data_IF_409614949975
#
_entry.id   IF_409614949975
#
_cell.length_a   1.000
_cell.length_b   1.000
_cell.length_c   1.000
_cell.angle_alpha   90.00
_cell.angle_beta   90.00
_cell.angle_gamma   90.00
#
_symmetry.space_group_name_H-M   'P 1'
#
loop_
_entity.id
_entity.type
_entity.pdbx_description
1 polymer ?
#
# COMPACT_ATOMS: atom_id res chain seq x y z
N UNK A 1 -31.13 -69.86 16.31
CA UNK A 1 -32.24 -68.90 15.46
C UNK A 1 -31.34 -67.23 16.11
N UNK A 2 -31.09 -67.43 17.99
CA UNK A 2 -30.51 -66.32 18.44
C UNK A 2 -29.22 -65.92 18.58
N UNK A 3 -28.61 -67.72 18.02
CA UNK A 3 -26.89 -67.37 17.44
C UNK A 3 -26.35 -66.30 16.09
N UNK A 4 -27.29 -66.79 14.77
CA UNK A 4 -26.82 -65.58 13.69
C UNK A 4 -27.39 -64.24 14.07
N UNK A 5 -28.53 -64.26 14.69
CA UNK A 5 -28.67 -63.07 15.10
C UNK A 5 -27.85 -62.00 15.65
N UNK A 6 -27.14 -62.59 17.08
CA UNK A 6 -25.51 -62.13 17.53
C UNK A 6 -24.30 -61.89 16.87
N UNK A 7 -24.38 -62.97 15.66
CA UNK A 7 -23.06 -63.04 14.69
C UNK A 7 -23.25 -61.39 13.95
N UNK A 8 -24.56 -61.61 13.22
CA UNK A 8 -24.81 -60.15 12.64
C UNK A 8 -24.99 -59.33 13.37
N UNK A 9 -25.36 -58.67 14.20
CA UNK A 9 -25.01 -57.42 15.11
C UNK A 9 -23.45 -57.27 15.69
N UNK A 10 -22.52 -58.53 15.62
CA UNK A 10 -21.36 -58.15 15.96
C UNK A 10 -20.73 -57.76 14.57
N UNK A 11 -20.82 -58.12 13.49
CA UNK A 11 -20.32 -57.77 12.55
C UNK A 11 -20.52 -56.35 11.84
N UNK A 12 -22.00 -55.95 11.77
CA UNK A 12 -22.40 -54.27 12.23
C UNK A 12 -21.42 -53.66 12.81
N UNK A 13 -21.26 -53.85 14.18
CA UNK A 13 -20.61 -53.36 15.00
C UNK A 13 -19.43 -52.62 15.04
N UNK A 14 -18.41 -54.09 14.49
CA UNK A 14 -16.85 -54.13 14.02
C UNK A 14 -16.94 -53.36 12.64
N UNK A 15 -18.02 -52.92 11.88
CA UNK A 15 -18.27 -52.07 10.62
C UNK A 15 -18.57 -50.56 11.20
N UNK A 16 -19.22 -50.45 11.75
CA UNK A 16 -19.25 -48.98 12.24
C UNK A 16 -18.06 -48.41 13.17
N UNK A 17 -17.51 -49.22 13.95
CA UNK A 17 -16.09 -49.19 14.87
C UNK A 17 -15.35 -48.95 13.73
N UNK A 18 -14.75 -49.68 12.16
CA UNK A 18 -14.24 -49.36 11.36
C UNK A 18 -14.41 -47.63 10.27
N UNK A 19 -15.68 -47.59 10.58
CA UNK A 19 -16.10 -46.26 10.23
C UNK A 19 -15.68 -44.76 10.76
N UNK A 20 -16.27 -45.30 11.97
CA UNK A 20 -15.71 -44.05 12.96
C UNK A 20 -14.66 -43.80 12.93
N UNK A 21 -13.82 -44.73 12.79
CA UNK A 21 -12.13 -44.56 13.71
C UNK A 21 -11.83 -43.39 11.68
N UNK A 22 -12.09 -44.47 10.36
CA UNK A 22 -11.06 -43.49 9.27
C UNK A 22 -11.89 -42.44 9.54
N UNK A 23 -13.27 -41.92 9.82
CA UNK A 23 -13.55 -40.21 9.85
C UNK A 23 -12.73 -39.82 10.70
N UNK A 24 -12.47 -40.40 11.80
CA UNK A 24 -11.67 -39.78 12.82
C UNK A 24 -10.73 -39.05 12.27
N UNK A 25 -9.78 -40.27 11.63
CA UNK A 25 -8.33 -39.91 11.32
C UNK A 25 -8.39 -39.03 10.07
N UNK A 26 -9.93 -38.96 9.06
CA UNK A 26 -9.66 -37.55 8.15
C UNK A 26 -9.66 -36.56 8.89
N UNK A 27 -10.72 -36.63 10.09
CA UNK A 27 -10.61 -35.28 11.12
C UNK A 27 -9.55 -34.58 10.90
N UNK A 28 -8.60 -35.67 11.51
CA UNK A 28 -7.19 -34.99 12.55
C UNK A 28 -6.31 -35.10 11.48
N UNK A 29 -6.42 -35.68 10.11
CA UNK A 29 -5.76 -34.97 8.74
C UNK A 29 -6.08 -33.52 8.39
N UNK A 30 -7.53 -33.52 8.29
CA UNK A 30 -7.66 -32.16 8.01
C UNK A 30 -7.58 -30.82 8.98
N UNK A 31 -7.62 -30.79 10.19
CA UNK A 31 -7.19 -30.09 11.18
C UNK A 31 -6.08 -29.96 11.06
N UNK A 32 -4.78 -30.75 11.17
CA UNK A 32 -3.70 -30.34 10.88
C UNK A 32 -3.08 -29.50 9.63
N UNK A 33 -4.39 -29.53 8.25
CA UNK A 33 -4.06 -28.59 7.21
C UNK A 33 -4.31 -27.52 7.41
N UNK A 34 -5.93 -27.70 8.69
CA UNK A 34 -6.00 -25.76 8.57
C UNK A 34 -5.19 -25.11 9.60
N UNK A 35 -3.98 -25.81 10.95
CA UNK A 35 -3.92 -25.54 11.43
C UNK A 35 -2.04 -24.81 10.81
N UNK A 36 -1.75 -25.38 9.70
CA UNK A 36 -0.79 -25.11 8.87
C UNK A 36 -1.19 -23.52 8.17
N UNK A 37 -2.38 -23.76 7.56
CA UNK A 37 -2.90 -22.58 6.84
C UNK A 37 -3.25 -21.49 7.80
N UNK A 38 -3.66 -21.84 9.26
CA UNK A 38 -3.10 -20.53 9.78
C UNK A 38 -1.97 -20.23 10.49
N UNK A 39 -1.19 -21.09 10.53
CA UNK A 39 0.66 -20.78 10.51
C UNK A 39 0.69 -19.73 9.62
N UNK A 40 0.65 -19.93 8.47
CA UNK A 40 0.78 -18.96 7.11
C UNK A 40 0.01 -17.87 7.18
N UNK A 41 -1.42 -17.93 7.26
CA UNK A 41 -2.06 -16.90 7.79
C UNK A 41 -1.55 -15.49 8.66
N UNK A 42 -1.02 -16.34 9.66
CA UNK A 42 -0.11 -15.22 10.95
C UNK A 42 1.21 -15.01 10.57
N UNK A 43 1.84 -15.66 9.95
CA UNK A 43 3.18 -15.12 9.11
C UNK A 43 2.57 -14.16 7.72
N UNK A 44 1.70 -14.22 7.40
CA UNK A 44 1.28 -13.17 6.26
C UNK A 44 0.79 -11.81 6.89
N UNK A 45 0.21 -11.80 8.31
CA UNK A 45 -0.45 -10.75 9.09
C UNK A 45 0.48 -10.64 10.26
N UNK A 46 1.81 -10.73 10.20
CA UNK A 46 2.69 -10.51 11.29
C UNK A 46 3.69 -9.29 10.23
N UNK A 47 3.85 -9.78 8.77
CA UNK A 47 4.85 -9.36 8.10
C UNK A 47 4.10 -8.02 7.35
N UNK A 48 4.39 -7.23 7.89
CA UNK A 48 4.32 -5.61 7.52
C UNK A 48 5.40 -5.53 6.66
N UNK A 49 5.86 -6.71 6.06
CA UNK A 49 7.04 -6.32 5.21
C UNK A 49 7.10 -7.47 4.00
N UNK A 50 7.07 -7.31 2.82
CA UNK A 50 6.44 -7.97 2.05
C UNK A 50 8.22 -9.18 1.43
N UNK A 51 7.48 -10.66 1.45
CA UNK A 51 7.99 -11.18 1.54
C UNK A 51 8.40 -12.03 -0.45
N UNK A 52 8.82 -11.19 -1.51
CA UNK A 52 9.62 -11.50 -2.96
C UNK A 52 10.26 -10.92 -3.27
N UNK A 53 11.45 -10.04 -2.87
CA UNK A 53 12.53 -9.27 -3.55
C UNK A 53 13.62 -9.32 -2.63
N UNK A 54 14.83 -9.92 -3.40
CA UNK A 54 16.47 -10.24 -2.25
C UNK A 54 16.18 -8.80 -1.12
N UNK A 55 16.61 -9.41 0.20
CA UNK A 55 16.85 -8.54 1.13
C UNK A 55 18.48 -8.14 0.68
N UNK A 56 18.21 -7.11 0.28
CA UNK A 56 19.38 -6.02 0.95
C UNK A 56 18.83 -5.20 2.22
N UNK A 57 19.02 -5.21 3.03
CA UNK A 57 18.89 -4.34 4.59
C UNK A 57 18.33 -2.61 3.65
N UNK A 58 18.20 -2.90 2.86
CA UNK A 58 17.35 -1.74 2.16
C UNK A 58 16.66 -0.50 3.28
N UNK A 59 16.87 0.08 4.27
CA UNK A 59 16.02 1.10 4.67
C UNK A 59 15.32 1.59 3.50
N UNK A 60 13.97 1.54 3.53
CA UNK A 60 13.50 2.58 2.72
C UNK A 60 14.43 4.10 2.59
N UNK A 61 14.89 4.80 1.50
CA UNK A 61 15.06 5.81 1.49
C UNK A 61 14.34 7.15 1.67
N UNK A 62 14.74 8.14 2.55
CA UNK A 62 13.44 8.92 3.24
C UNK A 62 13.12 10.03 2.44
N UNK A 63 12.16 10.15 1.43
CA UNK A 63 11.50 11.56 0.94
C UNK A 63 12.01 12.80 1.82
N UNK A 64 12.35 14.10 0.92
CA UNK A 64 12.35 15.17 1.27
C UNK A 64 11.31 15.99 2.00
N UNK A 65 11.40 16.29 2.99
CA UNK A 65 10.44 17.26 3.68
C UNK A 65 10.30 18.39 2.35
N UNK A 66 8.86 19.38 1.88
CA UNK A 66 8.97 20.17 1.29
C UNK A 66 8.00 21.39 1.89
N UNK A 67 8.44 22.44 2.49
CA UNK A 67 8.56 23.71 3.05
C UNK A 67 8.27 24.84 2.08
N UNK A 68 8.23 24.85 0.71
CA UNK A 68 8.13 25.43 -0.23
C UNK A 68 9.24 26.33 -0.65
N UNK A 69 10.44 26.33 0.24
CA UNK A 69 11.74 26.62 -0.28
C UNK A 69 12.25 26.62 -1.47
N UNK A 70 12.31 25.10 -1.41
CA UNK A 70 13.24 24.61 -2.71
C UNK A 70 12.29 25.02 -4.01
N UNK A 71 12.60 24.37 -4.79
CA UNK A 71 12.10 24.39 -6.50
C UNK A 71 11.10 23.39 -5.98
N UNK A 72 9.65 23.54 -6.77
CA UNK A 72 8.77 22.49 -6.74
C UNK A 72 8.86 21.67 -7.84
N UNK A 73 9.79 21.68 -8.69
CA UNK A 73 10.25 20.96 -9.77
C UNK A 73 11.39 19.76 -9.23
N UNK A 74 12.13 20.81 -8.10
CA UNK A 74 13.39 20.20 -7.83
C UNK A 74 13.07 18.65 -6.60
N UNK A 75 11.92 19.69 -5.86
CA UNK A 75 11.57 18.26 -5.01
C UNK A 75 10.55 17.22 -5.67
N UNK A 76 9.67 17.52 -6.59
CA UNK A 76 9.15 16.60 -7.64
C UNK A 76 10.06 15.11 -8.11
N UNK A 77 11.09 15.91 -8.67
CA UNK A 77 12.41 14.65 -9.27
C UNK A 77 12.89 14.03 -7.70
N UNK A 78 13.25 14.95 -6.89
CA UNK A 78 13.76 13.59 -6.01
C UNK A 78 13.00 12.97 -5.18
N UNK A 79 12.05 13.56 -5.18
CA UNK A 79 10.59 12.42 -4.99
C UNK A 79 10.65 10.96 -5.66
N UNK A 80 10.33 11.37 -6.98
CA UNK A 80 10.20 10.32 -8.21
C UNK A 80 11.80 9.45 -8.12
N UNK A 81 12.67 9.78 -7.98
CA UNK A 81 13.87 8.88 -7.71
C UNK A 81 13.78 8.31 -6.44
N UNK A 82 13.27 8.63 -5.25
CA UNK A 82 13.44 7.99 -4.19
C UNK A 82 11.99 7.26 -4.38
N UNK A 83 10.64 7.66 -4.49
CA UNK A 83 9.86 6.54 -4.78
C UNK A 83 10.08 5.47 -5.85
N UNK A 84 10.84 5.48 -7.20
CA UNK A 84 11.25 4.54 -7.80
C UNK A 84 12.06 3.48 -7.16
N UNK A 85 13.21 3.99 -6.03
CA UNK A 85 13.91 3.64 -5.83
C UNK A 85 13.23 2.05 -4.62
N UNK A 86 12.81 3.22 -4.18
CA UNK A 86 11.55 2.50 -3.05
C UNK A 86 10.88 1.24 -3.79
N UNK A 87 10.48 1.42 -4.52
CA UNK A 87 9.53 0.44 -5.63
C UNK A 87 8.01 0.88 -5.39
N UNK A 88 7.75 2.14 -4.55
CA UNK A 88 6.08 2.41 -3.65
C UNK A 88 4.92 2.87 -4.94
N UNK A 89 4.21 2.23 -5.07
CA UNK A 89 2.76 2.43 -5.63
C UNK A 89 2.51 3.86 -5.70
N UNK A 90 1.35 4.12 -6.23
CA UNK A 90 0.42 5.49 -6.57
C UNK A 90 0.07 5.92 -5.46
N UNK A 91 -0.59 4.77 -4.12
CA UNK A 91 -0.83 5.02 -3.10
C UNK A 91 -0.28 5.76 -2.01
N UNK A 92 1.12 4.85 -2.33
CA UNK A 92 1.52 5.14 -0.89
C UNK A 92 2.62 6.15 -1.40
N UNK A 93 2.90 6.52 -2.94
CA UNK A 93 3.50 7.72 -3.11
C UNK A 93 2.67 9.24 -2.84
N UNK A 94 1.09 9.02 -2.79
CA UNK A 94 0.43 10.15 -2.54
C UNK A 94 0.51 10.31 -0.74
N UNK A 95 0.33 8.94 0.01
CA UNK A 95 0.50 8.95 1.40
C UNK A 95 2.00 9.52 1.66
N UNK A 96 2.78 9.15 0.80
CA UNK A 96 4.35 9.70 1.60
C UNK A 96 4.79 11.18 0.86
N UNK A 97 3.92 11.42 -0.22
CA UNK A 97 3.98 13.34 -0.73
C UNK A 97 3.17 14.03 0.88
N UNK A 98 2.21 13.83 0.91
CA UNK A 98 0.82 14.43 1.97
C UNK A 98 1.98 13.92 3.32
N UNK A 99 2.99 13.12 3.39
CA UNK A 99 3.48 13.19 4.81
C UNK A 99 4.84 14.22 4.77
N UNK A 100 5.32 14.31 3.39
CA UNK A 100 6.80 15.02 3.38
C UNK A 100 5.95 16.61 3.25
N UNK A 101 4.75 16.75 3.07
CA UNK A 101 4.73 18.54 2.90
C UNK A 101 4.64 19.02 4.41
N UNK A 102 5.28 20.12 4.89
CA UNK A 102 5.53 21.06 5.74
C UNK A 102 5.13 22.74 5.51
N UNK A 103 4.95 22.97 6.46
CA UNK A 103 4.92 24.57 6.44
C UNK A 103 3.85 24.84 5.68
N UNK A 104 3.99 26.09 4.73
CA UNK A 104 3.23 26.57 3.43
C UNK A 104 3.04 25.56 2.03
N UNK A 105 3.63 24.83 2.64
CA UNK A 105 3.03 23.99 1.91
C UNK A 105 2.07 22.68 2.01
N UNK A 106 2.38 22.42 2.93
CA UNK A 106 1.31 21.52 3.67
C UNK A 106 -0.70 22.19 3.24
N UNK A 107 -0.14 23.50 3.57
CA UNK A 107 -1.74 24.66 3.23
C UNK A 107 -2.45 24.15 1.89
N UNK A 108 -1.48 23.47 0.95
CA UNK A 108 -2.56 22.76 -0.25
C UNK A 108 -3.23 22.08 0.03
N UNK A 109 -3.37 21.03 1.20
CA UNK A 109 -3.70 20.18 1.72
C UNK A 109 -5.20 20.45 2.37
N UNK A 110 -5.60 21.54 2.33
CA UNK A 110 -6.89 22.22 3.11
C UNK A 110 -7.75 22.29 1.66
N UNK A 111 -7.29 22.62 0.82
CA UNK A 111 -8.45 22.41 0.12
C UNK A 111 -8.85 21.50 -1.13
N UNK A 112 -8.35 20.09 -0.43
CA UNK A 112 -8.40 18.62 -1.28
C UNK A 112 -9.25 18.26 0.01
N UNK A 113 -9.61 17.36 -0.62
CA UNK A 113 -11.16 16.48 0.06
C UNK A 113 -10.26 14.96 0.75
N UNK A 114 -10.83 14.86 1.90
CA UNK A 114 -9.98 13.77 2.54
C UNK A 114 -10.12 12.38 1.42
N UNK A 115 -10.91 12.04 0.49
CA UNK A 115 -11.15 10.92 0.24
C UNK A 115 -10.25 10.90 -1.27
N UNK A 116 -9.93 12.04 -1.43
CA UNK A 116 -9.13 12.48 -2.97
C UNK A 116 -7.31 12.77 -1.86
N UNK A 117 -6.83 12.70 -0.67
CA UNK A 117 -5.17 12.61 -0.57
C UNK A 117 -4.82 11.72 -1.11
N UNK A 118 -5.24 10.63 -1.26
CA UNK A 118 -4.80 8.90 -2.29
C UNK A 118 -4.92 8.96 -3.26
N UNK A 119 -5.28 10.17 -4.12
CA UNK A 119 -5.01 10.01 -5.51
C UNK A 119 -4.08 11.04 -5.65
N UNK A 120 -3.04 10.92 -5.95
CA UNK A 120 -1.82 11.21 -6.43
C UNK A 120 -1.47 12.08 -7.55
N UNK A 121 -2.23 12.37 -8.61
CA UNK A 121 -2.40 13.29 -8.90
C UNK A 121 -3.35 14.46 -8.98
N UNK A 122 -4.39 14.20 -7.92
CA UNK A 122 -5.11 15.54 -7.32
C UNK A 122 -3.90 16.22 -6.94
N UNK A 123 -2.96 15.58 -5.52
CA UNK A 123 -2.13 16.40 -4.85
C UNK A 123 -1.09 16.86 -5.76
N UNK A 124 -0.49 16.40 -7.00
CA UNK A 124 0.38 17.01 -7.55
C UNK A 124 0.23 18.00 -8.34
N UNK A 125 -1.05 18.15 -8.98
CA UNK A 125 -1.83 19.49 -9.45
C UNK A 125 -1.97 20.45 -8.54
N UNK A 126 -2.62 20.27 -6.93
CA UNK A 126 -2.28 21.15 -6.52
C UNK A 126 -1.30 22.16 -5.60
N UNK A 127 -0.39 21.41 -5.51
CA UNK A 127 1.24 21.21 -5.60
C UNK A 127 1.33 22.47 -6.77
N UNK A 128 1.61 21.68 -8.06
CA UNK A 128 2.07 22.54 -9.49
C UNK A 128 1.28 23.93 -9.34
N UNK A 129 -0.11 24.23 -8.92
CA UNK A 129 -1.02 25.25 -8.95
C UNK A 129 -0.41 26.52 -8.17
N UNK A 130 0.28 25.95 -6.96
CA UNK A 130 0.96 26.64 -5.96
C UNK A 130 2.46 27.10 -5.94
N UNK A 131 2.89 26.09 -6.54
CA UNK A 131 4.55 26.35 -6.22
C UNK A 131 4.83 26.11 -7.83
N UNK A 132 4.13 26.04 -8.95
CA UNK A 132 4.42 25.70 -10.35
C UNK A 132 5.20 26.61 -11.24
N UNK A 133 4.73 28.00 -10.61
CA UNK A 133 5.33 29.29 -11.35
C UNK A 133 6.27 29.85 -10.51
N UNK A 134 7.78 29.66 -11.34
CA UNK A 134 8.88 29.75 -10.80
C UNK A 134 9.05 31.36 -10.53
N UNK A 135 9.27 32.11 -9.38
CA UNK A 135 9.60 33.69 -9.01
C UNK A 135 10.33 34.15 -10.23
N UNK A 136 11.07 33.77 -10.91
CA UNK A 136 12.09 33.90 -12.22
C UNK A 136 10.53 34.16 -13.36
N UNK A 137 9.70 32.92 -13.25
CA UNK A 137 8.85 33.28 -14.60
C UNK A 137 7.62 34.47 -14.27
N UNK A 138 7.60 34.52 -13.11
CA UNK A 138 6.49 35.79 -12.95
C UNK A 138 7.27 36.91 -13.00
N UNK A 139 8.93 36.50 -12.54
CA UNK A 139 9.39 38.34 -13.02
C UNK A 139 9.23 38.72 -14.28
N UNK A 140 9.66 37.46 -15.19
CA UNK A 140 9.31 38.18 -16.54
C UNK A 140 8.78 38.11 -17.41
N UNK A 141 6.94 37.78 -16.61
CA UNK A 141 5.59 37.92 -17.23
C UNK A 141 5.37 38.80 -16.80
N UNK A 142 5.88 39.74 -15.27
CA UNK A 142 5.33 41.29 -15.02
C UNK A 142 6.37 42.06 -15.87
N UNK A 143 7.63 41.43 -16.47
CA UNK A 143 8.39 42.67 -17.29
C UNK A 143 7.79 42.89 -18.42
N UNK A 144 7.34 42.02 -18.65
CA UNK A 144 6.25 42.11 -19.99
C UNK A 144 4.54 42.96 -20.33
N UNK A 145 3.92 42.59 -19.30
CA UNK A 145 2.93 43.23 -19.75
C UNK A 145 3.02 45.03 -19.07
N UNK A 146 4.41 45.33 -18.52
CA UNK A 146 4.33 46.35 -18.58
C UNK A 146 5.54 46.95 -20.06
N UNK A 147 5.46 46.16 -21.02
CA UNK A 147 6.08 46.85 -21.94
C UNK A 147 4.93 47.11 -23.21
N UNK A 148 4.43 48.79 -22.72
CA UNK A 148 3.56 49.20 -24.25
C UNK A 148 3.76 49.17 -25.13
N UNK A 149 3.25 48.76 -26.35
CA UNK A 149 3.39 48.73 -27.37
C UNK A 149 3.50 50.44 -27.94
N UNK A 150 4.02 51.25 -28.42
CA UNK A 150 3.81 52.38 -28.95
C UNK A 150 2.63 52.42 -30.32
N UNK A 151 1.98 53.34 -30.41
CA UNK A 151 0.98 53.09 -31.37
C UNK A 151 1.84 53.79 -32.90
N UNK A 152 1.86 52.94 -33.73
CA UNK A 152 2.60 53.47 -35.30
C UNK A 152 1.87 54.35 -35.65
#
# INVERSE_FOLDING_TARGET
>A
MEQSEVEMKNQILVHVESQVEGIKDHVNSCVGKIEDVQGMKREMEETKQFPGKSRIHAFPVKPLTFDGQTSCIVFKTFFDVVSSTNGWADFMKASQLVASLRGGAAEVLQGIPADKLKDLMTIENALESRFGDSPVTQFYRTQLETRRQKPG
#
